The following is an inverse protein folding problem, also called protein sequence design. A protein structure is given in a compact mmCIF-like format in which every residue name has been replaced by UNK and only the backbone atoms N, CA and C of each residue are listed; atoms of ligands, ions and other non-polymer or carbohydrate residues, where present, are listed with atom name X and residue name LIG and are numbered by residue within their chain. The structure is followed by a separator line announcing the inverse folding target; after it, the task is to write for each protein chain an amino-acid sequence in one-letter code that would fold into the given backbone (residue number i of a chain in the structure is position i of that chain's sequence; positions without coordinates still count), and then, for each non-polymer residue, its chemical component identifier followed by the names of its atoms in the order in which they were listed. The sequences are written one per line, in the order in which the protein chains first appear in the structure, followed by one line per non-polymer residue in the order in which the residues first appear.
data_IF_023099947177
#
_entry.id   IF_023099947177
#
_cell.length_a   1.000
_cell.length_b   1.000
_cell.length_c   1.000
_cell.angle_alpha   90.00
_cell.angle_beta   90.00
_cell.angle_gamma   90.00
#
_symmetry.space_group_name_H-M   'P 1'
#
loop_
_entity.id
_entity.type
_entity.pdbx_description
1 polymer ?
#
# COMPACT_ATOMS: atom_id res chain seq x y z
N UNK A 1 -17.60 -13.79 -2.96
CA UNK A 1 -17.91 -12.83 -3.95
C UNK A 1 -16.19 -11.91 -3.86
N UNK A 2 -15.45 -11.56 -5.11
CA UNK A 2 -14.59 -11.05 -5.54
C UNK A 2 -14.21 -9.53 -4.70
N UNK A 3 -13.29 -9.50 -4.19
CA UNK A 3 -12.83 -8.60 -3.63
C UNK A 3 -11.69 -7.80 -4.03
N UNK A 4 -12.05 -7.41 -5.49
CA UNK A 4 -10.65 -6.55 -5.90
C UNK A 4 -9.49 -5.77 -5.08
N UNK A 5 -9.85 -5.24 -4.48
CA UNK A 5 -9.21 -4.59 -3.44
C UNK A 5 -8.15 -5.81 -2.63
N UNK A 6 -8.73 -6.55 -1.63
CA UNK A 6 -8.09 -7.35 -1.07
C UNK A 6 -7.65 -8.27 -1.47
N UNK A 7 -7.20 -9.27 -3.21
CA UNK A 7 -7.00 -9.70 -3.89
C UNK A 7 -5.64 -9.02 -3.98
N UNK A 8 -5.83 -7.91 -4.70
CA UNK A 8 -4.57 -7.18 -5.37
C UNK A 8 -4.02 -7.09 -3.96
N UNK A 9 -4.12 -6.33 -3.09
CA UNK A 9 -2.98 -6.04 -1.39
C UNK A 9 -2.81 -7.64 -1.01
N UNK A 10 -3.22 -8.67 -1.04
CA UNK A 10 -2.89 -9.97 -1.16
C UNK A 10 -1.28 -10.30 -1.88
N UNK A 11 -1.46 -10.17 -3.53
CA UNK A 11 -0.69 -9.90 -4.83
C UNK A 11 0.80 -9.54 -4.03
N UNK A 12 0.17 -8.24 -4.18
CA UNK A 12 1.30 -7.02 -3.49
C UNK A 12 2.07 -8.01 -2.04
N UNK A 13 2.04 -8.15 -1.52
CA UNK A 13 2.64 -9.07 0.02
C UNK A 13 3.60 -10.28 -0.52
N UNK A 14 2.63 -10.82 -1.40
CA UNK A 14 2.95 -12.16 -1.76
C UNK A 14 4.54 -11.74 -2.48
N UNK A 15 4.08 -11.54 -3.56
CA UNK A 15 5.57 -11.14 -4.09
C UNK A 15 6.56 -9.79 -3.73
N UNK A 16 6.08 -9.57 -2.45
CA UNK A 16 7.06 -8.52 -1.69
C UNK A 16 7.58 -7.22 -2.73
N UNK A 17 6.86 -6.97 -3.73
CA UNK A 17 7.37 -6.33 -4.27
C UNK A 17 7.43 -4.17 -4.03
N UNK A 18 8.41 -3.93 -4.58
CA UNK A 18 8.22 -2.16 -4.23
C UNK A 18 6.91 -2.10 -4.94
N UNK A 19 6.06 -1.27 -3.84
CA UNK A 19 5.20 -0.66 -4.72
C UNK A 19 4.99 1.20 -4.23
N UNK A 20 5.13 1.77 -5.41
CA UNK A 20 4.35 3.40 -4.78
C UNK A 20 3.32 3.67 -4.68
N UNK A 21 3.52 3.85 -3.42
CA UNK A 21 1.60 4.91 -3.30
C UNK A 21 1.74 6.35 -3.52
N UNK A 22 0.91 6.93 -4.04
CA UNK A 22 0.90 8.11 -4.64
C UNK A 22 0.02 8.51 -3.37
N UNK A 23 -0.07 9.83 -3.05
CA UNK A 23 -1.38 10.30 -1.60
C UNK A 23 -1.48 11.41 -2.64
N UNK A 24 -2.82 11.90 -2.24
CA UNK A 24 -4.06 12.87 -2.72
C UNK A 24 -3.48 14.09 -2.41
N UNK A 25 -2.45 14.62 -1.88
CA UNK A 25 -1.32 15.25 -2.31
C UNK A 25 -0.61 15.56 -3.18
N UNK A 26 -0.35 14.51 -3.87
CA UNK A 26 0.81 14.04 -4.97
C UNK A 26 2.18 13.70 -4.55
N UNK A 27 2.28 13.43 -2.99
CA UNK A 27 3.38 13.11 -2.59
C UNK A 27 3.72 11.54 -2.80
N UNK A 28 4.53 10.90 -3.78
CA UNK A 28 4.96 9.50 -3.56
C UNK A 28 5.62 9.00 -2.14
N UNK A 29 4.82 7.54 -2.18
CA UNK A 29 5.89 7.10 -1.06
C UNK A 29 6.54 5.33 -1.43
N UNK A 30 7.19 5.28 -1.89
CA UNK A 30 7.56 3.90 -2.14
C UNK A 30 8.42 3.25 -0.95
N UNK A 31 8.04 1.60 -1.40
CA UNK A 31 8.01 1.02 -0.30
C UNK A 31 7.17 -0.48 -0.10
N UNK A 32 7.32 -1.40 0.36
CA UNK A 32 6.79 -2.93 0.80
C UNK A 32 5.65 -2.73 1.16
N UNK A 33 4.51 -2.99 1.14
CA UNK A 33 3.28 -3.54 1.44
C UNK A 33 3.22 -5.01 2.69
N UNK A 34 3.59 -4.26 3.92
CA UNK A 34 3.62 -5.48 5.13
C UNK A 34 2.13 -5.93 5.18
N UNK A 35 1.05 -4.99 5.55
CA UNK A 35 -0.24 -5.76 6.41
C UNK A 35 -1.14 -4.53 5.56
N UNK A 36 -2.46 -4.74 5.81
CA UNK A 36 -3.63 -3.99 5.52
C UNK A 36 -4.87 -4.35 6.30
N UNK A 37 -5.34 -3.27 6.68
CA UNK A 37 -7.07 -4.05 7.47
C UNK A 37 -7.83 -3.06 6.27
N UNK A 38 -8.85 -2.47 7.13
CA UNK A 38 -10.23 -1.79 5.91
C UNK A 38 -9.76 -0.75 6.00
N UNK A 39 -9.07 0.11 6.86
CA UNK A 39 -8.87 1.48 6.63
C UNK A 39 -7.55 1.54 6.54
N UNK A 40 -6.57 0.68 6.70
CA UNK A 40 -5.15 1.45 6.59
C UNK A 40 -4.06 0.38 5.54
N UNK A 41 -3.06 0.92 5.07
CA UNK A 41 -1.79 0.24 4.66
C UNK A 41 -0.60 0.20 5.72
N UNK A 42 0.10 -0.91 5.56
CA UNK A 42 1.20 -0.79 6.59
C UNK A 42 2.58 -0.97 5.84
N UNK A 43 3.57 0.06 5.76
CA UNK A 43 4.29 0.25 4.58
C UNK A 43 5.97 -0.07 5.51
N UNK A 44 6.83 -1.18 4.97
CA UNK A 44 8.55 -0.98 5.19
C UNK A 44 8.68 0.22 3.28
N UNK A 45 9.17 1.46 4.44
CA UNK A 45 9.68 2.49 3.48
C UNK A 45 10.89 3.06 4.58
N UNK A 46 12.11 2.83 3.90
CA UNK A 46 13.38 2.98 4.06
C UNK A 46 14.19 2.52 5.52
N UNK A 47 13.23 1.33 5.92
CA UNK A 47 13.59 0.64 7.06
C UNK A 47 12.68 0.30 8.40
N UNK A 48 12.21 1.80 8.19
CA UNK A 48 10.81 1.95 9.09
C UNK A 48 9.25 1.97 8.63
N UNK A 49 8.66 1.05 9.44
CA UNK A 49 7.54 0.75 9.24
C UNK A 49 6.80 2.47 9.10
N UNK A 50 5.50 2.27 8.35
CA UNK A 50 5.02 3.59 8.16
C UNK A 50 3.55 2.91 7.97
N UNK A 51 2.73 3.72 8.70
CA UNK A 51 1.01 3.32 8.64
C UNK A 51 0.82 4.18 7.43
N UNK A 52 -0.43 4.27 6.75
CA UNK A 52 -0.64 4.90 5.80
C UNK A 52 -2.14 5.07 5.61
N UNK A 53 -3.37 5.50 5.86
CA UNK A 53 -4.86 5.60 5.79
C UNK A 53 -4.87 5.95 4.29
N UNK A 54 -5.98 4.86 4.23
CA UNK A 54 -6.21 4.52 2.32
C UNK A 54 -7.13 6.16 1.95
N UNK A 55 -7.72 6.48 2.91
CA UNK A 55 -8.48 8.05 2.67
C UNK A 55 -7.23 8.97 1.66
N UNK A 56 -6.30 8.54 2.04
CA UNK A 56 -5.21 9.91 1.65
C UNK A 56 -4.30 9.03 0.60
N UNK A 57 -4.59 7.88 0.27
CA UNK A 57 -4.21 7.44 -1.05
C UNK A 57 -5.21 7.47 -2.38
N UNK A 58 -4.25 8.08 -3.83
CA UNK A 58 -4.71 7.96 -4.55
C UNK A 58 -4.56 6.96 -5.94
N UNK A 59 -3.27 6.65 -5.70
CA UNK A 59 -3.56 5.89 -6.73
C UNK A 59 -1.95 4.89 -5.91
N UNK A 60 -1.73 3.30 -6.52
CA UNK A 60 -0.96 2.50 -6.35
C UNK A 60 -0.81 2.09 -7.47
N UNK A 61 0.82 2.02 -7.36
CA UNK A 61 1.62 1.49 -8.79
C UNK A 61 2.96 0.57 -8.58
N UNK A 62 2.92 -0.66 -9.18
CA UNK A 62 3.63 -1.59 -9.45
C UNK A 62 4.71 -1.31 -10.21
#
# INVERSE_FOLDING_TARGET
MFNLQEDMYEQLKEKKGEVTVFLMNGVPIRGQILATDKFTVLMMVHGKQQLIYKQAISTLAI
#
